data_IF_184259287705
#
_entry.id   IF_184259287705
#
_cell.length_a   1.000
_cell.length_b   1.000
_cell.length_c   1.000
_cell.angle_alpha   90.00
_cell.angle_beta   90.00
_cell.angle_gamma   90.00
#
_symmetry.space_group_name_H-M   'P 1'
#
loop_
_entity.id
_entity.type
_entity.pdbx_description
1 polymer ?
#
# COMPACT_ATOMS: atom_id res chain seq x y z
N UNK A 1 -4.44 83.53 31.73
CA UNK A 1 -3.07 83.91 32.57
C UNK A 1 -1.86 83.26 32.67
N UNK A 2 -0.63 83.61 32.01
CA UNK A 2 0.81 83.29 32.36
C UNK A 2 1.03 81.64 32.38
N UNK A 3 2.15 81.68 31.76
CA UNK A 3 3.46 81.96 30.87
C UNK A 3 3.87 80.87 30.01
N UNK A 4 4.17 81.32 29.17
CA UNK A 4 5.51 80.67 28.60
C UNK A 4 6.97 80.31 29.30
N UNK A 5 7.66 79.30 28.70
CA UNK A 5 9.12 79.54 28.41
C UNK A 5 10.36 78.55 27.92
N UNK A 6 10.49 79.07 26.86
CA UNK A 6 11.13 77.99 25.95
C UNK A 6 13.04 77.15 26.36
N UNK A 7 13.61 76.92 25.76
CA UNK A 7 14.74 75.89 25.78
C UNK A 7 15.36 74.08 26.29
N UNK A 8 15.65 73.09 26.17
CA UNK A 8 17.06 73.36 25.08
C UNK A 8 17.61 72.10 24.31
N UNK A 9 17.72 71.88 23.23
CA UNK A 9 18.51 70.87 22.68
C UNK A 9 19.45 70.10 23.64
N UNK A 10 20.00 68.82 23.98
CA UNK A 10 21.34 68.30 23.98
C UNK A 10 21.58 67.20 23.89
N UNK A 11 22.26 67.03 22.32
CA UNK A 11 21.96 65.65 21.62
C UNK A 11 23.45 64.99 22.75
N UNK A 12 22.92 63.74 23.29
CA UNK A 12 24.22 62.77 23.43
C UNK A 12 23.35 61.33 23.77
N UNK A 13 24.04 60.47 22.71
CA UNK A 13 23.87 58.79 22.44
C UNK A 13 23.57 57.83 23.66
N UNK A 14 22.49 57.37 23.12
CA UNK A 14 22.72 55.72 23.58
C UNK A 14 21.76 55.01 22.39
N UNK A 15 22.38 54.01 22.13
CA UNK A 15 22.11 52.53 21.72
C UNK A 15 20.57 52.33 22.69
N UNK A 16 19.66 51.67 21.79
CA UNK A 16 19.00 50.88 21.87
C UNK A 16 18.23 49.89 20.89
N UNK A 17 18.60 48.97 20.55
CA UNK A 17 17.77 48.20 19.46
C UNK A 17 16.73 47.98 18.71
N UNK A 18 16.35 48.72 17.62
CA UNK A 18 15.08 47.88 16.86
C UNK A 18 15.58 46.75 15.92
N UNK A 19 15.36 45.46 16.74
CA UNK A 19 15.58 44.70 15.26
C UNK A 19 14.39 44.38 14.61
N UNK A 20 14.38 44.64 13.35
CA UNK A 20 13.17 44.90 12.59
C UNK A 20 13.78 42.95 11.81
N UNK A 21 12.91 41.91 12.35
CA UNK A 21 12.38 40.63 12.08
C UNK A 21 11.79 40.98 10.76
N UNK A 22 12.83 41.02 9.70
CA UNK A 22 12.47 40.61 8.39
C UNK A 22 11.88 39.05 8.55
N UNK A 23 10.92 38.98 8.49
CA UNK A 23 10.48 37.51 8.20
C UNK A 23 10.84 37.10 6.55
N UNK A 24 11.69 36.99 6.16
CA UNK A 24 12.33 35.99 4.43
C UNK A 24 10.97 34.81 4.46
N UNK A 25 9.93 35.02 4.18
CA UNK A 25 9.19 33.81 3.27
C UNK A 25 10.49 32.63 2.99
N UNK A 26 11.34 31.77 3.09
CA UNK A 26 12.21 31.00 2.42
C UNK A 26 10.54 29.93 1.90
N UNK A 27 10.51 30.21 0.67
CA UNK A 27 10.08 29.18 0.07
C UNK A 27 11.37 27.83 0.09
N UNK A 28 11.01 27.31 0.64
CA UNK A 28 11.70 25.49 0.54
C UNK A 28 11.45 25.08 -0.70
N UNK A 29 12.48 25.20 -1.87
CA UNK A 29 12.50 25.08 -2.88
C UNK A 29 13.86 24.48 -2.96
N UNK A 30 13.97 23.36 -1.45
CA UNK A 30 15.38 22.45 -1.63
C UNK A 30 15.53 21.15 -2.60
N UNK A 31 15.45 21.63 -3.85
CA UNK A 31 16.69 20.81 -5.18
C UNK A 31 17.35 19.34 -4.09
N UNK A 32 16.63 18.39 -4.18
CA UNK A 32 17.19 17.34 -3.34
C UNK A 32 18.33 17.07 -3.63
N UNK A 33 19.80 17.10 -2.93
CA UNK A 33 20.83 16.57 -3.46
C UNK A 33 20.73 15.24 -3.81
N UNK A 34 20.98 15.17 -5.42
CA UNK A 34 21.24 13.85 -6.31
C UNK A 34 21.84 12.68 -5.19
N UNK A 35 21.45 11.44 -5.47
CA UNK A 35 22.69 10.57 -4.69
C UNK A 35 23.77 10.30 -5.78
N UNK A 36 24.64 10.21 -5.28
CA UNK A 36 26.15 9.39 -6.14
C UNK A 36 25.49 8.61 -7.03
N UNK A 37 26.36 8.59 -8.09
CA UNK A 37 25.59 7.13 -9.42
C UNK A 37 26.54 5.83 -8.36
N UNK A 38 25.53 5.06 -8.10
CA UNK A 38 25.82 3.81 -8.09
C UNK A 38 26.50 3.18 -9.23
N UNK A 39 27.56 2.11 -8.34
CA UNK A 39 28.84 1.55 -9.21
C UNK A 39 28.59 0.01 -9.66
N UNK A 40 27.51 0.03 -8.93
CA UNK A 40 26.86 -1.79 -8.59
C UNK A 40 25.90 -1.92 -9.85
N UNK A 41 26.23 -3.22 -10.32
CA UNK A 41 25.11 -3.98 -11.12
C UNK A 41 23.74 -3.87 -10.75
N UNK A 42 22.97 -3.69 -11.66
CA UNK A 42 21.44 -3.32 -11.22
C UNK A 42 20.67 -4.06 -10.83
N UNK A 43 20.08 -4.45 -9.98
CA UNK A 43 19.17 -5.00 -9.39
C UNK A 43 17.64 -5.30 -10.35
N UNK A 44 17.42 -5.99 -11.01
CA UNK A 44 16.49 -6.15 -11.78
C UNK A 44 15.08 -6.92 -11.13
N UNK A 45 14.18 -6.73 -11.02
CA UNK A 45 12.98 -7.83 -10.93
C UNK A 45 12.42 -8.50 -11.97
N UNK A 46 11.69 -9.47 -11.94
CA UNK A 46 10.55 -10.30 -12.92
C UNK A 46 9.43 -9.95 -12.44
N UNK A 47 8.61 -9.75 -13.65
CA UNK A 47 7.27 -9.44 -13.55
C UNK A 47 6.95 -10.21 -14.12
N UNK A 48 5.51 -11.42 -13.82
CA UNK A 48 5.00 -11.81 -14.48
C UNK A 48 3.70 -11.44 -15.32
N UNK A 49 3.49 -11.36 -16.33
CA UNK A 49 2.13 -11.02 -17.19
C UNK A 49 2.43 -12.23 -18.23
N UNK A 50 1.20 -12.92 -17.68
CA UNK A 50 0.56 -13.60 -19.21
C UNK A 50 -0.54 -13.27 -20.22
N UNK A 51 -0.20 -13.83 -20.69
CA UNK A 51 -0.88 -13.20 -21.98
C UNK A 51 -0.14 -12.07 -22.57
N UNK A 52 -0.90 -10.85 -23.29
CA UNK A 52 -0.51 -9.59 -23.66
C UNK A 52 0.20 -8.56 -22.67
N UNK A 53 1.39 -8.10 -22.48
CA UNK A 53 2.35 -7.37 -21.98
C UNK A 53 1.64 -6.04 -21.67
N UNK A 54 1.00 -5.62 -22.46
CA UNK A 54 -0.05 -4.09 -23.01
C UNK A 54 -1.00 -4.01 -22.46
N UNK A 55 -2.04 -5.40 -22.43
CA UNK A 55 -3.08 -5.33 -21.20
C UNK A 55 -2.90 -5.56 -19.59
N UNK A 56 -1.42 -5.63 -19.30
CA UNK A 56 -1.25 -5.76 -18.02
C UNK A 56 -2.04 -4.43 -17.04
N UNK A 57 -2.33 -5.27 -15.71
CA UNK A 57 -2.66 -4.15 -14.86
C UNK A 57 -1.61 -3.42 -14.73
N UNK A 58 -1.80 -1.92 -14.25
CA UNK A 58 -1.12 -1.04 -14.02
C UNK A 58 0.01 -0.77 -14.26
N UNK A 59 0.10 -0.68 -15.95
CA UNK A 59 1.03 -0.29 -16.54
C UNK A 59 2.72 0.37 -16.04
N UNK A 60 2.88 1.47 -15.53
CA UNK A 60 3.34 2.38 -14.71
C UNK A 60 3.61 2.05 -13.51
N UNK A 61 3.05 1.04 -12.70
CA UNK A 61 3.06 0.87 -11.14
C UNK A 61 4.54 0.45 -10.88
N UNK A 62 4.83 -0.62 -10.96
CA UNK A 62 6.47 -1.42 -10.67
C UNK A 62 6.93 -0.43 -11.38
N UNK A 63 7.15 0.10 -13.02
CA UNK A 63 8.24 1.01 -12.63
C UNK A 63 8.26 2.26 -12.04
N UNK A 64 7.50 2.85 -11.79
CA UNK A 64 7.16 4.00 -10.65
C UNK A 64 7.69 4.07 -9.74
N UNK A 65 7.66 2.91 -8.76
CA UNK A 65 8.31 2.09 -7.83
C UNK A 65 9.45 2.04 -7.57
N UNK A 66 10.05 0.91 -8.81
CA UNK A 66 11.18 0.72 -8.45
C UNK A 66 12.30 1.75 -8.73
N UNK A 67 11.96 3.17 -9.42
CA UNK A 67 12.35 4.66 -9.60
C UNK A 67 12.64 5.00 -8.36
N UNK A 68 11.11 5.16 -7.28
CA UNK A 68 11.20 5.48 -6.44
C UNK A 68 11.78 5.06 -5.26
N UNK A 69 12.19 3.67 -5.48
CA UNK A 69 13.22 2.75 -5.00
C UNK A 69 14.46 2.95 -4.48
N UNK A 70 14.72 3.48 -6.28
CA UNK A 70 16.27 3.54 -6.58
C UNK A 70 16.59 5.60 -6.30
N UNK A 71 15.72 6.33 -6.20
CA UNK A 71 15.68 7.70 -5.71
C UNK A 71 16.31 7.57 -4.25
N UNK A 72 15.38 7.12 -3.36
CA UNK A 72 14.83 7.16 -1.82
C UNK A 72 15.86 6.47 -1.31
N UNK A 73 16.54 4.92 -1.46
CA UNK A 73 17.39 4.06 -0.51
C UNK A 73 18.94 3.96 -1.61
N UNK A 74 20.16 3.28 -0.69
CA UNK A 74 20.69 3.07 -1.60
C UNK A 74 20.74 1.70 -2.22
N UNK A 75 19.30 1.17 -2.43
CA UNK A 75 19.52 0.02 -3.47
C UNK A 75 19.41 0.65 -5.27
N UNK A 76 20.17 -0.05 -5.80
CA UNK A 76 20.23 0.27 -7.59
C UNK A 76 20.07 -0.27 -7.93
N UNK A 77 18.14 -0.78 -8.06
CA UNK A 77 17.14 -1.33 -8.56
C UNK A 77 17.05 -0.82 -9.74
N UNK A 78 16.69 -1.64 -11.14
CA UNK A 78 16.47 -1.05 -12.84
C UNK A 78 15.23 -0.89 -12.54
N UNK A 79 14.54 0.82 -12.81
CA UNK A 79 12.94 0.70 -12.84
C UNK A 79 11.98 0.24 -14.31
N UNK A 80 13.37 -0.66 -14.62
CA UNK A 80 12.38 -1.13 -15.56
C UNK A 80 12.36 -2.96 -15.66
N UNK A 81 11.90 -3.50 -15.67
CA UNK A 81 11.34 -5.21 -15.12
C UNK A 81 11.23 -5.98 -16.07
N UNK A 82 11.57 -7.12 -15.73
CA UNK A 82 12.20 -8.39 -16.98
C UNK A 82 10.62 -9.02 -16.86
N UNK A 83 10.02 -8.80 -18.30
CA UNK A 83 8.84 -9.47 -18.54
C UNK A 83 8.83 -10.84 -18.44
N UNK A 84 8.25 -11.80 -17.84
CA UNK A 84 7.99 -13.36 -18.22
C UNK A 84 6.41 -13.79 -18.35
N UNK A 85 6.28 -14.41 -19.19
CA UNK A 85 4.88 -15.19 -19.50
C UNK A 85 4.32 -16.30 -18.62
N UNK A 86 5.57 -16.67 -18.22
CA UNK A 86 5.90 -18.11 -17.22
C UNK A 86 6.43 -18.49 -16.92
N UNK A 87 6.69 -19.25 -15.51
CA UNK A 87 7.17 -19.25 -14.22
C UNK A 87 8.27 -20.59 -14.46
N UNK A 88 7.85 -21.15 -16.35
CA UNK A 88 8.87 -22.07 -16.35
C UNK A 88 10.27 -21.36 -17.07
N UNK A 89 9.91 -20.27 -17.19
CA UNK A 89 11.50 -19.12 -17.61
C UNK A 89 12.71 -18.99 -16.93
N UNK A 90 13.38 -19.71 -17.05
CA UNK A 90 14.54 -19.51 -16.27
C UNK A 90 15.15 -18.52 -16.27
N UNK A 91 15.18 -18.01 -16.77
CA UNK A 91 15.34 -16.23 -16.40
C UNK A 91 14.93 -15.94 -14.87
N UNK A 92 13.91 -16.40 -14.12
CA UNK A 92 13.92 -16.28 -12.68
C UNK A 92 14.67 -16.34 -11.62
N UNK A 93 15.77 -17.63 -12.52
CA UNK A 93 16.58 -18.12 -11.64
C UNK A 93 18.09 -17.13 -11.42
N UNK A 94 18.37 -16.12 -12.36
CA UNK A 94 18.50 -14.99 -12.65
C UNK A 94 19.02 -13.44 -11.74
N UNK A 95 17.70 -13.65 -11.14
CA UNK A 95 16.69 -12.34 -10.43
C UNK A 95 16.41 -12.95 -9.01
N UNK A 96 16.19 -12.41 -7.81
CA UNK A 96 16.14 -12.49 -6.28
C UNK A 96 14.76 -12.44 -6.42
N UNK A 97 13.63 -11.71 -7.25
CA UNK A 97 12.69 -11.46 -6.77
C UNK A 97 11.71 -11.04 -8.38
N UNK A 98 10.68 -12.18 -7.78
CA UNK A 98 9.37 -12.26 -8.86
C UNK A 98 8.33 -11.25 -8.54
N UNK A 99 7.62 -10.55 -9.14
CA UNK A 99 6.55 -9.50 -8.74
C UNK A 99 5.49 -10.49 -9.47
N UNK A 100 4.29 -10.51 -8.59
CA UNK A 100 3.05 -10.87 -9.74
C UNK A 100 1.57 -9.81 -9.47
N UNK A 101 1.64 -9.67 -10.03
CA UNK A 101 -0.34 -8.76 -10.23
C UNK A 101 -0.89 -10.02 -10.15
N UNK A 102 -1.78 -10.37 -9.49
CA UNK A 102 -3.14 -11.18 -9.27
C UNK A 102 -3.92 -11.57 -10.67
N UNK A 103 -4.01 -9.87 -11.02
CA UNK A 103 -4.67 -10.60 -12.34
C UNK A 103 -4.20 -10.31 -13.47
N UNK A 104 -2.87 -10.34 -13.57
CA UNK A 104 -1.75 -10.28 -14.96
C UNK A 104 -1.59 -12.01 -14.51
N UNK A 105 -1.93 -12.93 -13.80
CA UNK A 105 -1.92 -14.58 -14.49
C UNK A 105 -3.55 -15.09 -14.21
N UNK A 106 -3.81 -15.10 -15.23
CA UNK A 106 -5.12 -15.81 -15.71
C UNK A 106 -5.46 -16.81 -15.48
N UNK A 107 -4.82 -17.89 -15.03
CA UNK A 107 -4.94 -19.59 -14.56
C UNK A 107 -3.44 -19.84 -13.32
N UNK A 108 -4.05 -19.84 -12.21
CA UNK A 108 -3.40 -19.71 -10.97
C UNK A 108 -2.71 -21.37 -11.34
N UNK A 109 -3.65 -22.42 -11.67
CA UNK A 109 -3.58 -23.60 -11.86
C UNK A 109 -1.73 -23.93 -12.67
N UNK A 110 -1.21 -23.88 -12.00
CA UNK A 110 0.85 -24.54 -12.10
C UNK A 110 0.55 -25.69 -13.00
N UNK A 111 1.40 -25.75 -13.94
CA UNK A 111 2.07 -26.80 -14.99
C UNK A 111 3.08 -27.20 -13.53
N UNK A 112 3.57 -28.54 -14.38
CA UNK A 112 4.58 -29.36 -13.60
C UNK A 112 6.15 -28.52 -13.36
N UNK A 113 6.39 -27.73 -14.77
CA UNK A 113 7.39 -27.36 -14.99
C UNK A 113 7.48 -25.98 -13.49
N UNK A 114 6.35 -24.90 -14.05
CA UNK A 114 6.66 -23.93 -12.80
C UNK A 114 5.94 -24.62 -11.67
N UNK A 115 5.40 -25.61 -10.62
CA UNK A 115 5.62 -26.31 -9.32
C UNK A 115 6.94 -26.49 -9.28
N UNK A 116 8.31 -26.99 -10.06
CA UNK A 116 9.09 -26.98 -9.63
C UNK A 116 10.31 -26.40 -9.86
N UNK A 117 10.11 -25.15 -10.54
CA UNK A 117 10.67 -23.89 -11.32
C UNK A 117 10.50 -22.87 -9.43
N UNK A 118 9.31 -22.93 -9.43
CA UNK A 118 9.23 -22.28 -7.93
C UNK A 118 9.73 -22.45 -7.07
N UNK A 119 9.34 -24.16 -6.34
CA UNK A 119 9.64 -24.62 -5.67
C UNK A 119 11.80 -24.69 -5.84
N UNK A 120 12.72 -24.91 -6.82
CA UNK A 120 14.43 -24.24 -7.01
C UNK A 120 14.05 -22.85 -6.61
N UNK A 121 13.38 -21.87 -6.58
CA UNK A 121 13.37 -20.72 -6.47
C UNK A 121 13.48 -20.12 -5.30
N UNK A 122 12.60 -20.81 -4.29
CA UNK A 122 12.34 -20.60 -3.35
C UNK A 122 13.55 -21.11 -2.40
N UNK A 123 13.75 -22.36 -2.52
CA UNK A 123 14.90 -23.23 -1.93
C UNK A 123 16.71 -22.57 -2.35
N UNK A 124 16.13 -22.02 -3.50
CA UNK A 124 17.34 -20.82 -3.41
C UNK A 124 17.31 -19.50 -3.19
N UNK A 125 16.47 -19.11 -2.34
CA UNK A 125 16.38 -17.98 -1.50
C UNK A 125 15.81 -16.80 -2.14
N UNK A 126 14.70 -17.38 -3.27
CA UNK A 126 14.05 -16.44 -4.32
C UNK A 126 12.97 -15.89 -3.30
N UNK A 127 12.73 -14.85 -3.72
CA UNK A 127 11.31 -13.95 -2.95
C UNK A 127 10.45 -13.81 -4.14
N UNK A 128 8.96 -13.81 -3.40
CA UNK A 128 7.79 -13.51 -4.74
C UNK A 128 6.73 -12.75 -3.97
N UNK A 129 6.74 -11.96 -4.55
CA UNK A 129 5.64 -10.87 -4.04
C UNK A 129 4.50 -10.43 -5.42
N UNK A 130 3.42 -10.71 -4.63
CA UNK A 130 1.65 -11.29 -5.27
C UNK A 130 1.06 -10.15 -4.84
N UNK A 131 0.81 -9.16 -5.59
CA UNK A 131 -0.05 -8.14 -5.49
C UNK A 131 -1.63 -8.52 -5.97
N UNK A 132 -2.51 -7.77 -5.32
CA UNK A 132 -3.78 -8.16 -4.80
C UNK A 132 -4.19 -9.32 -4.98
N UNK A 133 -3.59 -10.27 -4.27
CA UNK A 133 -3.51 -11.78 -4.07
C UNK A 133 -4.78 -11.84 -2.78
N UNK A 134 -4.78 -10.61 -2.13
CA UNK A 134 -5.89 -11.15 -0.75
C UNK A 134 -7.39 -9.78 -1.23
N UNK A 135 -7.80 -11.14 -2.13
CA UNK A 135 -9.50 -10.50 -1.76
C UNK A 135 -10.25 -10.94 -1.15
N UNK A 136 -11.24 -10.00 -0.61
CA UNK A 136 -12.33 -10.28 0.12
C UNK A 136 -13.07 -11.54 -0.46
N UNK A 137 -14.00 -12.08 0.04
CA UNK A 137 -15.10 -12.63 -0.86
C UNK A 137 -15.80 -12.11 -1.81
N UNK A 138 -16.65 -10.94 -1.59
CA UNK A 138 -17.28 -9.81 -2.59
C UNK A 138 -16.42 -9.24 -3.51
N UNK A 139 -15.21 -8.79 -3.55
CA UNK A 139 -14.78 -9.10 -4.30
C UNK A 139 -13.77 -10.20 -5.76
N UNK A 140 -14.43 -11.24 -5.41
CA UNK A 140 -14.02 -12.45 -5.96
C UNK A 140 -14.45 -12.84 -7.37
N UNK A 141 -15.80 -12.40 -7.59
CA UNK A 141 -16.73 -12.55 -8.60
C UNK A 141 -15.92 -11.86 -10.15
N UNK A 142 -15.55 -10.85 -9.87
CA UNK A 142 -14.67 -10.29 -10.76
C UNK A 142 -13.36 -9.69 -10.57
N UNK A 143 -12.30 -10.53 -11.50
CA UNK A 143 -11.16 -9.67 -11.14
C UNK A 143 -10.74 -8.43 -11.11
N UNK A 144 -11.39 -7.40 -11.62
CA UNK A 144 -11.65 -6.31 -11.30
C UNK A 144 -12.20 -5.59 -10.54
N UNK A 145 -12.82 -5.88 -9.46
CA UNK A 145 -13.44 -5.57 -8.20
C UNK A 145 -12.21 -5.44 -7.39
N UNK A 146 -11.33 -6.50 -7.09
CA UNK A 146 -10.15 -6.62 -6.53
C UNK A 146 -8.88 -6.08 -6.76
N UNK A 147 -8.69 -5.27 -7.95
CA UNK A 147 -7.75 -4.46 -8.63
C UNK A 147 -8.31 -3.18 -7.70
N UNK A 148 -9.69 -2.61 -7.86
CA UNK A 148 -10.64 -1.00 -7.95
C UNK A 148 -10.75 -1.37 -6.21
N UNK A 149 -10.73 -2.34 -5.57
CA UNK A 149 -10.79 -1.78 -3.99
C UNK A 149 -10.00 -3.01 -3.71
N UNK A 150 -9.33 -2.37 -2.47
CA UNK A 150 -9.18 -2.92 -1.38
C UNK A 150 -9.93 -3.01 -0.28
N UNK A 151 -9.56 -4.42 0.30
CA UNK A 151 -10.61 -4.68 1.79
C UNK A 151 -9.47 -5.16 2.71
N UNK A 152 -9.79 -5.22 3.78
CA UNK A 152 -8.38 -5.54 4.89
C UNK A 152 -8.59 -7.45 5.68
N UNK A 153 -9.25 -7.98 4.12
CA UNK A 153 -9.25 -9.61 4.73
C UNK A 153 -7.49 -9.99 5.30
N UNK A 154 -7.85 -11.56 6.00
CA UNK A 154 -6.43 -11.83 5.95
C UNK A 154 -6.58 -13.11 5.76
N UNK A 155 -7.30 -13.09 4.94
CA UNK A 155 -7.11 -14.70 4.29
C UNK A 155 -6.55 -14.35 2.12
N UNK A 156 -5.77 -15.50 1.95
CA UNK A 156 -5.39 -14.94 0.38
C UNK A 156 -6.35 -15.63 -0.50
N UNK A 157 -6.29 -15.09 -1.49
CA UNK A 157 -7.05 -15.57 -2.55
C UNK A 157 -6.90 -17.44 -2.88
N UNK A 158 -7.96 -18.20 -2.56
CA UNK A 158 -8.04 -19.35 -2.93
C UNK A 158 -6.92 -19.88 -4.06
N UNK A 159 -7.35 -19.21 -5.22
CA UNK A 159 -6.48 -19.56 -6.26
C UNK A 159 -4.53 -19.45 -6.16
N UNK A 160 -4.36 -18.68 -5.18
CA UNK A 160 -2.98 -18.57 -5.09
C UNK A 160 -2.83 -19.61 -3.78
N UNK A 161 -3.88 -19.62 -2.85
CA UNK A 161 -3.90 -20.59 -2.16
C UNK A 161 -3.01 -21.69 -2.71
N UNK A 162 -4.23 -22.34 -3.44
CA UNK A 162 -4.21 -23.75 -4.24
C UNK A 162 -3.27 -23.63 -4.88
N UNK A 163 -2.31 -22.99 -5.55
CA UNK A 163 -1.15 -22.91 -6.50
C UNK A 163 -0.02 -23.08 -5.49
N UNK A 164 0.51 -22.77 -4.68
CA UNK A 164 1.39 -22.62 -3.60
C UNK A 164 1.31 -24.23 -2.85
N UNK A 165 0.24 -24.52 -2.45
CA UNK A 165 -0.23 -26.18 -1.84
C UNK A 165 0.38 -27.33 -3.17
N UNK A 166 0.37 -26.81 -4.29
CA UNK A 166 1.09 -27.72 -5.20
C UNK A 166 2.61 -27.68 -4.91
N UNK A 167 2.87 -26.57 -4.35
CA UNK A 167 4.68 -26.11 -4.23
C UNK A 167 5.07 -26.75 -3.12
N UNK A 168 4.37 -26.72 -1.83
CA UNK A 168 4.76 -26.85 -0.71
C UNK A 168 3.02 -27.48 0.25
N UNK A 169 2.89 -28.91 0.25
CA UNK A 169 1.47 -29.22 0.74
C UNK A 169 1.41 -29.09 2.08
N UNK A 170 2.41 -28.92 2.64
CA UNK A 170 2.37 -29.25 4.11
C UNK A 170 2.70 -27.89 4.58
N UNK A 171 2.43 -26.40 3.88
CA UNK A 171 2.90 -25.06 4.43
C UNK A 171 1.88 -24.59 4.19
N UNK A 172 1.47 -23.52 5.27
CA UNK A 172 0.13 -22.62 4.65
C UNK A 172 0.93 -21.23 5.15
N UNK A 173 0.18 -20.32 4.31
CA UNK A 173 0.39 -18.55 4.43
C UNK A 173 -0.34 -18.75 5.96
N UNK A 174 0.16 -17.68 6.49
CA UNK A 174 0.21 -17.29 7.71
C UNK A 174 0.22 -15.41 7.70
N UNK A 175 -0.65 -14.60 9.09
CA UNK A 175 -0.72 -13.58 8.71
C UNK A 175 0.37 -12.75 9.34
N UNK A 176 0.91 -11.72 8.31
CA UNK A 176 2.35 -11.05 9.01
C UNK A 176 2.12 -10.23 10.43
N UNK A 177 2.52 -10.24 11.17
CA UNK A 177 2.58 -9.75 12.19
C UNK A 177 2.53 -8.27 12.11
N UNK A 178 1.72 -7.09 12.48
CA UNK A 178 1.89 -5.75 11.92
C UNK A 178 3.31 -5.29 12.89
N UNK A 179 3.60 -5.82 13.91
CA UNK A 179 4.94 -5.27 14.36
C UNK A 179 6.37 -6.16 13.81
N UNK A 180 6.09 -6.79 12.87
CA UNK A 180 6.97 -7.44 11.80
C UNK A 180 8.07 -5.97 11.17
N UNK A 181 9.30 -6.47 11.21
CA UNK A 181 10.53 -5.37 10.37
C UNK A 181 10.13 -5.05 9.51
N UNK A 182 9.51 -6.13 8.79
CA UNK A 182 8.88 -4.93 7.15
C UNK A 182 8.24 -4.70 7.18
N UNK A 183 7.19 -3.84 7.95
CA UNK A 183 6.88 -1.91 7.98
C UNK A 183 7.21 -1.23 8.58
N UNK A 184 8.52 -1.48 9.01
CA UNK A 184 9.64 -0.43 9.37
C UNK A 184 11.16 -0.46 9.02
N UNK A 185 10.73 -1.43 7.67
CA UNK A 185 12.50 -1.57 7.12
C UNK A 185 13.39 -0.41 6.62
N UNK A 186 12.37 0.54 6.12
CA UNK A 186 12.63 2.05 5.39
C UNK A 186 11.87 2.97 5.99
N UNK A 187 10.78 3.32 5.89
CA UNK A 187 9.78 4.45 6.38
C UNK A 187 9.08 3.45 7.76
N UNK A 188 8.62 4.08 8.75
CA UNK A 188 7.99 3.77 10.23
C UNK A 188 6.83 4.38 10.33
N UNK A 189 5.86 3.87 10.53
CA UNK A 189 4.56 4.25 10.96
C UNK A 189 3.94 5.19 9.43
N UNK A 190 2.45 6.01 10.12
CA UNK A 190 1.89 6.49 8.94
C UNK A 190 2.28 7.62 8.18
N UNK A 191 2.13 8.49 6.91
CA UNK A 191 2.28 9.34 6.16
C UNK A 191 1.46 10.32 7.32
N UNK A 192 2.32 11.70 6.71
CA UNK A 192 1.82 12.68 7.20
C UNK A 192 0.00 12.92 7.30
N UNK A 193 -0.58 12.67 8.32
CA UNK A 193 -2.46 12.70 7.87
C UNK A 193 -3.03 13.87 8.16
N UNK A 194 -2.42 14.95 8.72
CA UNK A 194 -2.59 16.37 9.01
C UNK A 194 -3.75 16.64 7.59
N UNK A 195 -3.36 16.89 6.46
CA UNK A 195 -4.08 17.41 6.05
C UNK A 195 -5.18 16.62 5.27
N UNK A 196 -5.96 15.16 6.10
CA UNK A 196 -6.93 14.54 5.69
C UNK A 196 -8.19 15.42 6.54
N UNK A 197 -9.40 15.13 6.08
CA UNK A 197 -10.45 15.38 7.48
C UNK A 197 -10.45 14.52 8.49
N UNK A 198 -10.94 15.17 9.63
CA UNK A 198 -10.51 14.66 11.00
C UNK A 198 -11.24 12.94 11.17
N UNK A 199 -12.11 13.12 10.68
CA UNK A 199 -12.73 11.48 10.84
C UNK A 199 -12.19 10.53 9.97
N UNK A 200 -11.92 11.26 8.69
CA UNK A 200 -11.09 10.35 8.06
C UNK A 200 -9.50 9.77 8.46
N UNK A 201 -9.07 10.86 8.99
CA UNK A 201 -8.06 10.82 9.83
C UNK A 201 -8.49 9.83 11.05
N UNK A 202 -8.95 9.93 11.60
CA UNK A 202 -9.27 8.65 12.89
C UNK A 202 -9.41 7.44 12.29
N UNK A 203 -10.35 7.34 11.28
CA UNK A 203 -10.63 5.77 10.76
C UNK A 203 -9.21 5.59 10.24
N UNK A 204 -8.35 5.99 9.61
CA UNK A 204 -7.12 5.24 9.05
C UNK A 204 -6.22 4.84 10.02
N UNK A 205 -6.42 5.73 11.16
CA UNK A 205 -4.91 5.28 12.06
C UNK A 205 -5.60 4.67 13.53
N UNK A 206 -6.82 4.22 13.58
CA UNK A 206 -7.21 3.47 14.36
C UNK A 206 -7.85 1.94 13.69
N UNK A 207 -8.35 2.08 12.52
CA UNK A 207 -9.38 0.83 11.80
C UNK A 207 -8.83 0.60 10.63
N UNK A 208 -8.21 1.40 9.40
CA UNK A 208 -7.77 0.85 8.30
C UNK A 208 -6.58 0.31 8.45
N UNK A 209 -4.99 1.36 8.89
CA UNK A 209 -4.17 0.88 8.58
C UNK A 209 -3.26 1.32 9.71
N UNK A 210 -3.96 0.86 10.66
CA UNK A 210 -3.06 1.05 12.52
C UNK A 210 -2.17 0.93 12.24
N UNK A 211 -0.96 1.59 12.98
CA UNK A 211 0.62 1.88 13.02
C UNK A 211 1.21 1.96 11.66
N UNK A 212 0.38 1.88 10.67
CA UNK A 212 0.84 1.85 9.29
C UNK A 212 1.30 0.73 8.74
N UNK A 213 0.75 0.24 8.85
CA UNK A 213 0.61 -1.61 8.78
C UNK A 213 -0.49 -1.99 7.58
N UNK A 214 -0.98 -3.14 7.15
CA UNK A 214 -1.32 -3.28 6.03
C UNK A 214 -2.10 -5.25 6.25
N UNK A 215 -2.80 -5.59 5.46
CA UNK A 215 -3.13 -6.90 5.65
C UNK A 215 -1.84 -7.36 4.52
N UNK A 216 -0.89 -8.59 5.03
CA UNK A 216 0.18 -9.42 4.80
C UNK A 216 -0.16 -10.78 4.99
N UNK A 217 -0.29 -11.50 4.38
CA UNK A 217 -0.18 -12.97 4.39
C UNK A 217 1.47 -13.95 3.80
N UNK A 218 1.93 -14.58 4.19
CA UNK A 218 3.28 -14.84 3.85
C UNK A 218 3.22 -16.55 4.00
N UNK A 219 4.10 -17.09 3.27
CA UNK A 219 5.08 -18.18 3.24
C UNK A 219 6.25 -18.45 3.53
N UNK A 220 6.58 -18.92 4.72
CA UNK A 220 7.82 -19.25 5.05
C UNK A 220 8.37 -20.29 4.62
N UNK A 221 9.98 -20.20 4.13
CA UNK A 221 10.07 -21.21 3.92
C UNK A 221 11.63 -21.36 5.11
N UNK A 222 11.95 -22.28 5.49
CA UNK A 222 13.22 -21.95 6.68
C UNK A 222 13.35 -20.88 7.53
N UNK A 223 12.18 -20.57 7.51
CA UNK A 223 12.24 -19.00 9.17
C UNK A 223 12.02 -17.64 7.69
N UNK A 224 12.78 -17.52 6.70
CA UNK A 224 12.41 -16.92 6.32
C UNK A 224 10.89 -16.65 5.18
N UNK A 225 10.51 -15.37 5.25
CA UNK A 225 9.37 -14.94 4.00
C UNK A 225 9.92 -15.53 2.79
N UNK A 226 9.18 -16.39 2.02
CA UNK A 226 9.23 -16.74 0.45
C UNK A 226 8.31 -16.10 -0.15
N UNK A 227 7.24 -15.93 -0.12
CA UNK A 227 6.02 -15.67 -0.75
C UNK A 227 5.61 -14.18 0.46
N UNK A 228 5.09 -13.26 0.05
CA UNK A 228 4.26 -12.50 0.60
C UNK A 228 3.06 -11.94 -0.63
N UNK A 229 1.92 -11.56 0.13
CA UNK A 229 0.36 -11.26 -0.56
C UNK A 229 -0.15 -10.51 0.00
N UNK A 230 -0.46 -9.71 -0.57
CA UNK A 230 -1.04 -8.07 0.20
C UNK A 230 -2.34 -7.70 -0.95
N UNK A 231 -3.31 -7.18 -0.23
CA UNK A 231 -4.32 -6.71 -1.44
C UNK A 231 -3.50 -5.87 -2.03
N UNK A 232 -4.41 -4.98 -3.02
CA UNK A 232 -3.86 -4.05 -3.83
C UNK A 232 -3.05 -2.73 -3.73
N UNK A 233 -1.74 -3.28 -3.77
CA UNK A 233 -1.35 -2.01 -3.81
C UNK A 233 -0.43 -0.97 -5.22
N UNK A 234 -0.74 -1.89 -5.99
CA UNK A 234 -0.37 -1.04 -7.58
C UNK A 234 -0.75 -0.25 -7.65
N UNK A 235 -1.90 0.05 -7.21
CA UNK A 235 -3.36 1.23 -8.00
C UNK A 235 -2.25 2.95 -7.17
N UNK A 236 -1.40 2.67 -6.04
CA UNK A 236 -0.63 3.58 -5.69
C UNK A 236 0.02 4.21 -6.04
N UNK A 237 0.89 3.34 -7.09
CA UNK A 237 2.16 3.53 -7.58
C UNK A 237 2.58 4.01 -8.60
N UNK A 238 1.82 4.33 -9.68
CA UNK A 238 1.64 4.72 -10.94
C UNK A 238 1.74 6.42 -11.12
N UNK A 239 2.98 6.52 -11.60
CA UNK A 239 3.13 7.85 -12.25
C UNK A 239 3.25 7.79 -14.00
N UNK A 240 2.58 9.33 -14.10
CA UNK A 240 2.77 10.16 -16.20
C UNK A 240 4.51 9.73 -15.85
N UNK A 241 4.64 10.19 -17.37
CA UNK A 241 5.81 10.50 -17.72
C UNK A 241 5.99 11.67 -16.93
N UNK A 242 4.89 12.95 -16.75
CA UNK A 242 5.19 13.88 -16.23
C UNK A 242 4.71 14.13 -14.63
N UNK A 243 5.42 12.97 -13.70
CA UNK A 243 5.50 12.46 -12.54
C UNK A 243 3.79 12.67 -12.11
N UNK A 244 2.80 12.55 -12.70
CA UNK A 244 1.52 12.84 -11.95
C UNK A 244 1.06 11.32 -11.78
N UNK A 245 -0.11 10.81 -10.94
CA UNK A 245 -0.49 10.02 -10.41
C UNK A 245 -1.55 9.63 -11.69
N UNK A 246 -0.98 8.31 -11.89
CA UNK A 246 -2.31 7.43 -12.95
C UNK A 246 -3.97 7.16 -12.53
N UNK A 247 -3.81 7.35 -11.01
CA UNK A 247 -4.95 6.77 -10.89
C UNK A 247 -5.25 7.86 -9.88
N UNK A 248 -7.12 7.55 -9.16
CA UNK A 248 -7.71 8.35 -8.34
C UNK A 248 -8.14 7.48 -7.44
N UNK A 249 -7.76 7.87 -6.02
CA UNK A 249 -7.68 6.65 -4.95
C UNK A 249 -8.59 7.68 -4.25
N UNK A 250 -9.62 6.56 -3.40
CA UNK A 250 -11.06 7.26 -2.25
C UNK A 250 -10.73 6.10 -1.14
N UNK A 251 -11.33 6.39 -0.20
CA UNK A 251 -11.18 5.87 0.71
C UNK A 251 -13.01 5.15 0.97
N UNK A 252 -13.16 4.07 1.56
CA UNK A 252 -14.48 3.67 1.70
C UNK A 252 -14.26 3.29 3.90
N UNK A 253 -15.02 4.31 4.51
CA UNK A 253 -15.25 4.42 5.92
C UNK A 253 -15.93 4.01 6.58
N UNK A 254 -16.11 3.26 7.55
CA UNK A 254 -17.39 2.78 8.49
C UNK A 254 -17.77 3.30 9.67
N UNK A 255 -18.77 4.02 8.95
CA UNK A 255 -19.69 5.03 10.13
C UNK A 255 -20.75 4.40 10.86
N UNK A 256 -20.59 4.90 11.96
CA UNK A 256 -21.64 4.63 12.85
C UNK A 256 -22.39 6.19 13.70
N UNK A 257 -23.30 5.73 14.15
CA UNK A 257 -24.39 7.06 14.67
C UNK A 257 -25.07 6.28 15.82
N UNK A 258 -25.59 6.95 16.83
CA UNK A 258 -26.06 6.73 17.48
C UNK A 258 -27.79 5.91 16.93
N UNK A 259 -28.24 5.24 17.26
CA UNK A 259 -29.29 4.76 16.72
C UNK A 259 -29.12 3.97 15.48
N UNK A 260 -27.76 3.90 14.95
CA UNK A 260 -27.99 3.74 13.43
C UNK A 260 -27.70 1.48 14.05
N UNK A 261 -27.04 1.29 14.72
CA UNK A 261 -27.02 0.03 14.45
C UNK A 261 -28.60 -1.01 15.10
N UNK A 262 -29.28 -0.32 15.53
CA UNK A 262 -30.44 -0.84 15.95
C UNK A 262 -31.17 -0.96 14.67
N UNK A 263 -31.43 0.47 13.86
CA UNK A 263 -31.78 0.49 12.68
C UNK A 263 -31.53 -0.60 11.54
N UNK A 264 -30.36 -1.06 11.39
CA UNK A 264 -29.60 -1.79 10.61
C UNK A 264 -30.00 -3.06 10.75
N UNK A 265 -29.70 -3.16 12.23
CA UNK A 265 -30.14 -4.68 12.22
C UNK A 265 -31.82 -5.40 11.74
N UNK A 266 -32.53 -4.09 12.15
CA UNK A 266 -34.30 -4.75 11.46
C UNK A 266 -34.34 -4.26 10.07
N UNK A 267 -33.31 -3.34 9.29
CA UNK A 267 -33.45 -3.43 7.91
C UNK A 267 -33.63 -4.09 7.15
N UNK A 268 -34.64 -4.29 6.05
CA UNK A 268 -34.75 -5.17 4.93
C UNK A 268 -33.64 -4.40 4.23
N UNK A 269 -32.81 -5.67 3.38
CA UNK A 269 -31.96 -5.07 2.73
C UNK A 269 -31.98 -6.34 1.35
N UNK A 270 -31.61 -5.87 0.29
CA UNK A 270 -31.12 -6.16 -1.45
C UNK A 270 -30.02 -6.65 -1.25
N UNK A 271 -29.58 -7.45 -2.31
CA UNK A 271 -28.38 -7.91 -2.28
C UNK A 271 -27.95 -9.37 -1.54
N UNK A 272 -26.17 -9.30 -1.82
CA UNK A 272 -25.78 -10.62 -1.21
C UNK A 272 -25.21 -10.27 -0.12
N UNK A 273 -24.69 -10.97 1.05
CA UNK A 273 -24.10 -11.34 2.14
C UNK A 273 -22.93 -12.00 1.90
N UNK A 274 -21.80 -11.56 2.68
CA UNK A 274 -20.61 -12.10 2.17
C UNK A 274 -19.65 -11.96 3.73
N UNK A 275 -18.83 -13.32 3.95
CA UNK A 275 -17.91 -13.54 5.31
C UNK A 275 -16.71 -13.02 5.04
N UNK A 276 -15.97 -12.19 5.79
CA UNK A 276 -14.88 -11.99 6.08
C UNK A 276 -13.95 -12.06 7.39
N UNK A 277 -12.99 -12.23 6.96
CA UNK A 277 -11.96 -12.63 8.21
C UNK A 277 -10.92 -11.37 8.96
N UNK A 278 -10.96 -10.97 10.06
CA UNK A 278 -9.99 -10.32 10.74
C UNK A 278 -8.93 -10.40 11.00
N UNK A 279 -7.87 -9.88 11.04
CA UNK A 279 -6.67 -10.11 11.83
C UNK A 279 -6.89 -11.03 13.36
N UNK A 280 -7.96 -10.81 13.83
CA UNK A 280 -8.11 -11.82 15.07
C UNK A 280 -8.80 -12.80 14.96
N UNK A 281 -9.09 -13.36 13.62
CA UNK A 281 -9.75 -14.12 13.17
C UNK A 281 -11.53 -14.59 13.41
N UNK A 282 -11.85 -13.31 14.03
CA UNK A 282 -12.99 -13.38 13.89
C UNK A 282 -14.30 -12.65 12.52
N UNK A 283 -14.60 -12.91 12.24
CA UNK A 283 -15.87 -12.54 10.75
C UNK A 283 -16.64 -11.30 10.85
N UNK A 284 -16.26 -10.72 9.75
CA UNK A 284 -16.91 -9.41 9.29
C UNK A 284 -18.39 -9.91 8.41
N UNK A 285 -19.60 -9.84 8.53
CA UNK A 285 -20.82 -9.82 7.85
C UNK A 285 -21.14 -8.79 7.19
N UNK A 286 -20.40 -8.89 5.31
CA UNK A 286 -20.75 -7.35 4.66
C UNK A 286 -21.63 -7.58 3.55
N UNK A 287 -22.57 -6.87 3.54
CA UNK A 287 -23.73 -6.35 2.49
C UNK A 287 -23.05 -5.60 1.89
N UNK A 288 -23.41 -6.68 0.00
CA UNK A 288 -23.65 -5.57 -0.86
C UNK A 288 -24.48 -5.59 -1.81
N UNK A 289 -25.54 -4.19 -1.48
CA UNK A 289 -26.78 -3.86 -2.43
C UNK A 289 -26.09 -4.12 -3.99
N UNK A 290 -24.66 -3.48 -4.50
CA UNK A 290 -24.45 -3.55 -5.54
C UNK A 290 -22.89 -4.25 -5.78
N UNK A 291 -22.67 -5.67 -6.30
CA UNK A 291 -21.52 -6.24 -6.18
C UNK A 291 -20.14 -5.23 -6.78
N UNK A 292 -19.30 -6.47 -5.59
CA UNK A 292 -17.84 -5.16 -5.61
C UNK A 292 -17.79 -3.82 -4.89
N UNK A 293 -19.29 -3.21 -4.18
CA UNK A 293 -19.65 -2.47 -3.27
C UNK A 293 -20.06 -3.13 -2.14
N UNK A 294 -19.72 -2.69 -1.14
CA UNK A 294 -20.08 -3.04 0.12
C UNK A 294 -21.12 -1.73 0.86
N UNK A 295 -21.97 -2.40 1.51
CA UNK A 295 -23.18 -0.83 2.09
C UNK A 295 -22.86 -1.03 3.17
N UNK A 296 -23.10 -1.68 4.14
CA UNK A 296 -22.85 -1.76 5.35
C UNK A 296 -22.13 -3.40 5.64
N UNK A 297 -21.73 -3.27 7.41
CA UNK A 297 -21.06 -4.58 7.99
C UNK A 297 -21.83 -4.77 8.95
N UNK A 298 -22.02 -6.10 9.38
CA UNK A 298 -22.36 -6.47 10.54
C UNK A 298 -20.79 -7.07 11.36
N UNK A 299 -20.32 -6.27 12.49
CA UNK A 299 -19.54 -6.58 13.20
C UNK A 299 -18.94 -7.83 13.98
N UNK A 300 -18.26 -8.76 14.72
CA UNK A 300 -18.09 -9.76 15.15
C UNK A 300 -18.96 -9.01 16.93
N UNK A 301 -18.74 -7.83 16.99
CA UNK A 301 -19.13 -7.20 18.38
C UNK A 301 -20.83 -7.07 18.05
N UNK A 302 -21.37 -7.55 17.22
CA UNK A 302 -22.76 -7.10 16.99
C UNK A 302 -22.95 -5.99 16.41
N UNK A 303 -22.08 -4.75 16.44
CA UNK A 303 -22.51 -3.65 15.79
C UNK A 303 -22.47 -3.58 14.53
N UNK A 304 -23.49 -2.67 13.88
CA UNK A 304 -23.76 -2.08 12.38
C UNK A 304 -23.48 -1.18 12.20
N UNK A 305 -22.28 -0.93 11.05
CA UNK A 305 -22.05 0.39 10.31
C UNK A 305 -22.40 0.23 8.69
N UNK A 306 -22.35 1.60 8.56
CA UNK A 306 -22.55 1.61 6.96
C UNK A 306 -21.11 1.95 6.49
N UNK A 307 -20.43 1.78 5.22
CA UNK A 307 -19.75 1.91 4.27
C UNK A 307 -20.15 3.57 3.88
N UNK A 308 -19.33 4.36 3.88
CA UNK A 308 -19.21 5.77 3.07
C UNK A 308 -18.07 5.94 2.18
N UNK A 309 -17.70 6.24 1.16
CA UNK A 309 -17.16 6.39 0.28
C UNK A 309 -16.45 8.06 0.25
N UNK A 310 -15.28 8.28 0.67
CA UNK A 310 -15.04 9.78 0.27
C UNK A 310 -13.63 9.77 -0.70
N UNK A 311 -13.88 11.20 -1.52
CA UNK A 311 -13.14 11.25 -2.83
C UNK A 311 -12.86 12.77 -2.71
N UNK A 312 -11.53 12.88 -2.25
CA UNK A 312 -10.61 14.65 -2.46
C UNK A 312 -9.24 13.74 -2.95
N UNK A 313 -8.71 15.23 -3.33
CA UNK A 313 -7.09 15.06 -3.76
C UNK A 313 -6.27 14.63 -2.59
N UNK A 314 -6.60 15.04 -1.47
CA UNK A 314 -6.07 14.90 -0.50
C UNK A 314 -5.47 13.69 0.16
N UNK A 315 -7.14 12.80 0.15
CA UNK A 315 -6.76 11.60 0.16
C UNK A 315 -6.49 10.73 -0.76
N UNK A 316 -6.97 11.07 -1.79
CA UNK A 316 -5.52 9.80 -3.10
C UNK A 316 -4.17 10.41 -2.66
N UNK A 317 -3.84 11.60 -2.67
CA UNK A 317 -2.15 11.80 -2.59
C UNK A 317 -1.36 11.17 -1.32
N UNK A 318 -2.69 11.01 0.27
CA UNK A 318 -2.15 10.32 0.80
C UNK A 318 -2.00 8.94 0.94
N UNK A 319 -2.90 8.51 -0.16
CA UNK A 319 -3.29 6.80 -0.23
C UNK A 319 -1.67 6.61 -1.08
N UNK A 320 -1.47 7.20 -1.98
CA UNK A 320 -0.16 7.43 -3.02
C UNK A 320 0.66 6.88 -2.16
N UNK A 321 1.04 7.70 -1.22
CA UNK A 321 2.29 8.30 -0.44
C UNK A 321 2.59 7.17 0.69
N UNK A 322 1.30 6.21 1.10
CA UNK A 322 0.93 5.44 1.83
C UNK A 322 1.32 4.05 1.40
N UNK A 323 0.49 3.80 0.20
CA UNK A 323 1.39 2.46 -0.66
C UNK A 323 2.35 2.48 -1.50
N UNK A 324 2.76 3.56 -1.37
CA UNK A 324 4.95 4.17 -2.22
C UNK A 324 5.55 3.75 -0.96
N UNK A 325 5.77 4.35 0.49
CA UNK A 325 5.80 3.89 1.63
C UNK A 325 6.05 2.66 1.71
N UNK A 326 5.12 1.41 1.45
CA UNK A 326 4.98 0.25 1.63
C UNK A 326 6.07 -0.39 0.72
N UNK A 327 5.41 -0.27 -0.62
CA UNK A 327 6.16 -0.69 -1.51
C UNK A 327 7.58 -0.55 -1.58
N UNK A 328 8.23 0.23 -1.13
CA UNK A 328 9.68 0.81 -0.84
C UNK A 328 10.29 -0.13 0.69
N UNK A 329 9.78 -0.26 1.43
CA UNK A 329 9.64 -1.17 2.70
C UNK A 329 9.71 -2.54 2.10
N UNK A 330 8.76 -2.88 1.34
CA UNK A 330 9.11 -3.90 0.36
C UNK A 330 10.46 -4.55 0.08
N UNK A 331 11.14 -3.63 -0.62
CA UNK A 331 12.10 -3.46 -1.68
C UNK A 331 13.77 -3.80 -0.61
N UNK A 332 13.34 -3.06 0.25
CA UNK A 332 14.24 -2.52 1.29
C UNK A 332 14.27 -3.77 2.38
N UNK A 333 13.11 -4.42 2.73
CA UNK A 333 12.99 -5.52 3.17
C UNK A 333 13.79 -6.74 3.00
N UNK A 334 13.48 -6.73 1.66
CA UNK A 334 13.96 -8.03 1.05
C UNK A 334 15.40 -8.08 0.70
N UNK A 335 15.69 -7.11 0.52
CA UNK A 335 17.31 -6.64 0.27
C UNK A 335 18.06 -6.84 1.21
N UNK A 336 17.69 -6.69 2.45
CA UNK A 336 18.10 -6.68 3.79
C UNK A 336 18.40 -8.00 4.64
N UNK A 337 17.72 -8.94 4.07
CA UNK A 337 17.69 -10.65 4.86
C UNK A 337 18.93 -11.55 4.32
#
# INVERSE_FOLDING_TARGET
>A
MKAAVTFLIPIFSLFWAQALVAIVEIEESATKPALPPKEVPYLKVVQLIQGDPMQRQYADSLPSLLAEVRERTTLNVDPFPIYIESLEDEVIFKHPIIYINFADRHDWTLSAGEVKNLKSFIERGGFIFIDAGINALFLRGNVRYGQMHSFADWEVSPEVEEAFRQVYPDQLFEPLPRNDVFFKSFYAGLPDATPLPHSIREFIINEKWPQGTYSAMVLKHKERIAVMVMPIMAMGWGKSEFGQWTTRIGFRVREGVEGLSERLREAAYGGESYETTREDGRTDVIYCETPGMPAWVEEPSGDWRVFRYYHSQEISDYAHTFYTRLGVNLFVYVFSQ
#
